data_IF_647958181735
#
_entry.id   IF_647958181735
#
_cell.length_a   1.000
_cell.length_b   1.000
_cell.length_c   1.000
_cell.angle_alpha   90.00
_cell.angle_beta   90.00
_cell.angle_gamma   90.00
#
_symmetry.space_group_name_H-M   'P 1'
#
loop_
_entity.id
_entity.type
_entity.pdbx_description
1 polymer ?
#
# COMPACT_ATOMS: atom_id res chain seq x y z
N UNK A 1 -32.31 14.49 -4.83
CA UNK A 1 -30.83 15.70 -5.28
C UNK A 1 -29.80 15.48 -4.90
N UNK A 2 -28.69 15.23 -5.27
CA UNK A 2 -27.82 14.78 -4.45
C UNK A 2 -27.18 16.16 -4.69
N UNK A 3 -27.17 17.38 -3.29
CA UNK A 3 -26.61 18.53 -4.15
C UNK A 3 -24.88 18.26 -3.45
N UNK A 4 -24.11 18.83 -4.74
CA UNK A 4 -22.86 18.28 -4.93
C UNK A 4 -22.20 19.34 -3.83
N UNK A 5 -21.92 19.06 -2.90
CA UNK A 5 -21.08 19.67 -1.44
C UNK A 5 -19.76 20.53 -2.40
N UNK A 6 -19.77 22.19 -2.02
CA UNK A 6 -19.17 23.18 -2.52
C UNK A 6 -17.38 22.79 -2.41
N UNK A 7 -16.66 23.29 -3.44
CA UNK A 7 -15.43 22.59 -3.26
C UNK A 7 -14.67 23.39 -2.13
N UNK A 8 -14.41 22.59 -1.07
CA UNK A 8 -13.35 22.65 0.11
C UNK A 8 -13.00 21.93 0.69
N UNK A 9 -12.03 22.27 1.83
CA UNK A 9 -11.26 21.22 2.73
C UNK A 9 -12.13 20.16 2.91
N UNK A 10 -13.24 20.52 3.60
CA UNK A 10 -14.35 19.94 4.16
C UNK A 10 -14.43 18.42 3.69
N UNK A 11 -14.13 18.49 1.93
CA UNK A 11 -15.08 17.83 0.91
C UNK A 11 -14.36 15.97 1.37
N UNK A 12 -13.49 16.41 1.67
CA UNK A 12 -12.46 14.88 2.01
C UNK A 12 -13.28 14.00 3.46
N UNK A 13 -13.89 15.29 4.09
CA UNK A 13 -14.80 14.47 5.46
C UNK A 13 -16.14 13.68 5.62
N UNK A 14 -16.48 12.25 5.83
CA UNK A 14 -17.34 11.64 5.52
C UNK A 14 -18.35 12.20 6.65
N UNK A 15 -19.50 12.35 6.21
CA UNK A 15 -20.15 12.91 7.22
C UNK A 15 -21.22 11.15 7.79
N UNK A 16 -21.25 10.33 6.94
CA UNK A 16 -21.77 8.85 7.58
C UNK A 16 -21.06 8.02 6.59
N UNK A 17 -19.94 7.49 7.66
CA UNK A 17 -18.83 6.32 7.10
C UNK A 17 -19.66 5.08 6.90
N UNK A 18 -20.73 4.45 7.83
CA UNK A 18 -21.61 3.31 7.57
C UNK A 18 -22.35 4.05 6.37
N UNK A 19 -23.16 4.85 5.98
CA UNK A 19 -23.77 4.73 4.43
C UNK A 19 -22.42 4.82 3.42
N UNK A 20 -21.40 5.56 3.74
CA UNK A 20 -20.13 4.98 2.59
C UNK A 20 -19.67 3.47 2.45
N UNK A 21 -19.36 2.92 3.42
CA UNK A 21 -19.06 1.91 3.38
C UNK A 21 -19.82 0.51 3.19
N UNK A 22 -21.46 0.84 3.29
CA UNK A 22 -22.09 0.10 2.53
C UNK A 22 -22.48 0.31 1.48
N UNK A 23 -22.89 1.72 0.84
CA UNK A 23 -22.24 2.04 -0.70
C UNK A 23 -20.94 1.63 -1.69
N UNK A 24 -19.92 0.78 -0.97
CA UNK A 24 -19.03 0.70 -1.19
C UNK A 24 -18.96 -0.87 -1.45
N UNK A 25 -19.68 -1.58 -0.65
CA UNK A 25 -19.75 -2.98 -0.02
C UNK A 25 -20.45 -3.81 -1.40
N UNK A 26 -21.57 -2.77 -1.00
CA UNK A 26 -22.61 -3.51 -2.35
C UNK A 26 -22.14 -2.85 -3.76
N UNK A 27 -21.66 -1.67 -4.26
CA UNK A 27 -20.81 -1.55 -5.51
C UNK A 27 -19.89 -2.87 -5.80
N UNK A 28 -19.27 -3.51 -4.81
CA UNK A 28 -18.30 -4.48 -4.42
C UNK A 28 -19.08 -5.72 -5.60
N UNK A 29 -20.22 -5.66 -4.40
CA UNK A 29 -21.06 -6.94 -5.06
C UNK A 29 -21.97 -6.65 -6.02
N UNK A 30 -22.07 -6.31 -6.55
CA UNK A 30 -22.93 -5.71 -8.01
C UNK A 30 -21.73 -6.09 -9.12
N UNK A 31 -20.42 -5.88 -8.98
CA UNK A 31 -19.76 -5.77 -9.99
C UNK A 31 -18.75 -6.81 -9.44
N UNK A 32 -19.01 -7.33 -8.78
CA UNK A 32 -17.88 -8.91 -8.56
C UNK A 32 -18.25 -10.46 -8.91
N UNK A 33 -19.52 -9.77 -8.17
CA UNK A 33 -20.42 -11.39 -7.79
C UNK A 33 -21.21 -11.26 -9.51
N UNK A 34 -22.39 -9.97 -9.70
CA UNK A 34 -22.97 -10.13 -11.08
C UNK A 34 -22.38 -9.93 -12.51
N UNK A 35 -21.57 -8.85 -12.89
CA UNK A 35 -21.06 -8.07 -13.32
C UNK A 35 -19.79 -8.87 -13.59
N UNK A 36 -18.93 -9.59 -13.37
CA UNK A 36 -17.65 -10.01 -13.69
C UNK A 36 -17.65 -11.42 -13.46
N UNK A 37 -18.75 -11.80 -12.69
CA UNK A 37 -19.26 -13.39 -11.90
C UNK A 37 -18.11 -14.13 -12.04
N UNK A 38 -18.09 -13.20 -11.10
CA UNK A 38 -16.52 -13.71 -9.66
C UNK A 38 -16.95 -14.19 -8.23
N UNK A 39 -16.58 -15.10 -7.70
CA UNK A 39 -16.69 -15.77 -6.32
C UNK A 39 -16.79 -15.15 -5.20
N UNK A 40 -15.67 -13.70 -5.52
CA UNK A 40 -14.75 -13.22 -4.35
C UNK A 40 -13.48 -12.20 -4.81
N UNK A 41 -12.50 -12.25 -3.97
CA UNK A 41 -11.11 -11.32 -4.13
C UNK A 41 -10.37 -11.58 -3.76
N UNK A 42 -8.87 -11.86 -5.08
CA UNK A 42 -7.71 -11.75 -4.12
C UNK A 42 -6.93 -9.78 -3.85
N UNK A 43 -6.53 -9.65 -2.46
CA UNK A 43 -6.24 -8.79 -2.23
C UNK A 43 -4.77 -8.36 -1.00
N UNK A 44 -3.76 -7.90 -2.21
CA UNK A 44 -2.10 -7.22 -1.60
C UNK A 44 -2.71 -6.62 -0.02
N UNK A 45 -1.67 -7.39 0.80
CA UNK A 45 -1.58 -6.53 2.02
C UNK A 45 -0.27 -6.30 2.60
N UNK A 46 0.20 -5.22 2.77
CA UNK A 46 1.29 -4.98 3.24
C UNK A 46 1.58 -4.39 4.68
N UNK A 47 0.84 -4.59 5.09
CA UNK A 47 0.09 -3.31 6.63
C UNK A 47 -0.14 -2.28 6.19
N UNK A 48 -0.07 -1.72 5.59
CA UNK A 48 -0.32 0.08 4.89
C UNK A 48 -1.58 0.42 5.13
N UNK A 49 -2.33 1.71 5.39
CA UNK A 49 -3.91 1.76 5.63
C UNK A 49 -4.40 1.54 4.57
N UNK A 50 -4.26 1.53 3.47
CA UNK A 50 -5.06 1.59 2.21
C UNK A 50 -5.49 -0.14 1.91
N UNK A 51 -4.51 -0.66 1.91
CA UNK A 51 -4.59 -2.01 1.36
C UNK A 51 -5.71 -2.79 2.94
N UNK A 52 -5.05 -2.36 4.23
CA UNK A 52 -6.03 -2.60 5.48
C UNK A 52 -7.64 -2.41 5.09
N UNK A 53 -7.71 -1.24 4.62
CA UNK A 53 -9.42 -1.01 4.37
C UNK A 53 -9.94 -2.06 3.07
N UNK A 54 -8.91 -2.11 2.06
CA UNK A 54 -9.33 -2.65 0.53
C UNK A 54 -9.59 -4.08 1.66
N UNK A 55 -9.08 -4.82 2.12
CA UNK A 55 -9.06 -5.89 2.85
C UNK A 55 -10.54 -6.18 3.51
N UNK A 56 -10.61 -5.19 4.94
CA UNK A 56 -11.75 -5.27 5.17
C UNK A 56 -13.32 -4.93 4.87
N UNK A 57 -13.12 -3.85 3.80
CA UNK A 57 -14.08 -3.92 2.70
C UNK A 57 -14.66 -5.24 1.67
N UNK A 58 -13.52 -5.38 1.64
CA UNK A 58 -13.92 -7.25 0.62
C UNK A 58 -14.43 -8.06 1.54
N UNK A 59 -13.50 -8.42 3.15
CA UNK A 59 -14.23 -9.17 3.73
C UNK A 59 -15.51 -9.20 4.01
N UNK A 60 -16.33 -7.60 4.30
CA UNK A 60 -17.09 -7.46 4.76
C UNK A 60 -18.70 -7.36 3.19
N UNK A 61 -17.92 -7.09 2.26
CA UNK A 61 -18.41 -7.46 1.18
C UNK A 61 -18.82 -8.95 0.37
N UNK A 62 -17.52 -10.00 0.44
CA UNK A 62 -17.93 -10.96 0.10
C UNK A 62 -17.78 -12.30 1.00
N UNK A 63 -17.51 -11.76 2.53
CA UNK A 63 -17.51 -13.17 3.67
C UNK A 63 -16.10 -13.05 3.37
N UNK A 64 -15.31 -13.70 4.64
CA UNK A 64 -13.88 -13.62 4.72
C UNK A 64 -13.42 -14.94 3.80
N UNK A 65 -14.21 -15.86 4.08
CA UNK A 65 -13.77 -17.46 3.17
C UNK A 65 -13.30 -16.97 1.97
N UNK A 66 -14.39 -15.73 0.96
CA UNK A 66 -14.48 -15.60 -0.22
C UNK A 66 -12.93 -14.55 -0.64
N UNK A 67 -12.71 -13.99 0.24
CA UNK A 67 -11.37 -13.17 0.05
C UNK A 67 -10.07 -13.91 0.65
N UNK A 68 -8.62 -13.79 -0.19
CA UNK A 68 -7.45 -14.28 -0.18
C UNK A 68 -6.59 -13.32 -0.31
N UNK A 69 -5.56 -12.62 1.63
CA UNK A 69 -4.82 -12.11 1.58
C UNK A 69 -3.35 -12.67 0.97
N UNK A 70 -2.97 -11.46 0.16
CA UNK A 70 -1.09 -11.53 -0.15
C UNK A 70 -0.25 -10.46 0.13
N UNK A 71 0.63 -11.41 0.90
CA UNK A 71 1.57 -10.74 1.47
C UNK A 71 2.97 -11.13 0.42
N UNK A 72 3.47 -10.10 -0.12
CA UNK A 72 4.58 -9.71 -1.14
C UNK A 72 5.96 -9.55 -0.66
N UNK A 73 6.59 -9.50 0.00
CA UNK A 73 7.64 -9.19 0.63
C UNK A 73 8.75 -9.21 -0.16
N UNK A 74 9.81 -8.54 -0.20
CA UNK A 74 10.98 -8.55 -0.92
C UNK A 74 12.60 -8.25 0.12
N UNK A 75 13.51 -8.52 -0.33
CA UNK A 75 14.59 -8.07 0.37
C UNK A 75 15.14 -6.72 1.78
N UNK A 76 14.00 -5.49 0.74
CA UNK A 76 14.15 -4.43 1.16
C UNK A 76 13.11 -3.84 2.25
N UNK A 77 12.51 -4.92 2.52
CA UNK A 77 10.72 -4.75 3.11
C UNK A 77 11.51 -4.70 4.57
N UNK A 78 10.34 -3.96 5.02
CA UNK A 78 9.97 -4.12 6.50
C UNK A 78 9.52 -5.01 7.58
N UNK A 79 10.26 -5.82 7.88
CA UNK A 79 9.43 -6.52 9.49
C UNK A 79 8.35 -6.53 10.34
N UNK A 80 8.18 -5.21 10.24
CA UNK A 80 6.59 -4.41 10.98
C UNK A 80 5.86 -4.65 9.71
N UNK A 81 5.87 -4.46 8.33
CA UNK A 81 5.27 -4.73 7.77
C UNK A 81 4.26 -5.99 6.87
N UNK A 82 4.74 -6.82 7.22
CA UNK A 82 4.46 -8.38 7.36
C UNK A 82 3.75 -8.80 8.93
N UNK A 83 3.87 -8.09 9.90
CA UNK A 83 3.96 -8.43 11.22
C UNK A 83 1.68 -7.62 11.33
N UNK A 84 1.90 -6.46 10.42
CA UNK A 84 0.72 -5.57 10.40
C UNK A 84 -0.44 -6.17 9.84
N UNK A 85 0.31 -7.19 8.39
CA UNK A 85 -0.74 -7.51 7.81
C UNK A 85 -1.49 -9.14 8.17
N UNK A 86 -0.46 -9.47 8.83
CA UNK A 86 -1.13 -10.69 9.28
C UNK A 86 -2.18 -10.63 9.90
N UNK A 87 -1.76 -9.76 11.16
CA UNK A 87 -2.86 -9.16 12.16
C UNK A 87 -3.73 -8.63 11.54
N UNK A 88 -3.95 -8.02 10.55
CA UNK A 88 -5.08 -7.65 9.48
C UNK A 88 -5.97 -8.68 9.29
N UNK A 89 -5.30 -9.77 9.12
CA UNK A 89 -5.49 -10.60 8.01
C UNK A 89 -6.78 -11.51 9.31
N UNK A 90 -6.11 -11.56 10.28
CA UNK A 90 -6.04 -12.07 11.40
C UNK A 90 -8.27 -11.78 12.24
N UNK A 91 -7.50 -10.67 12.03
CA UNK A 91 -8.77 -9.59 12.72
C UNK A 91 -10.35 -9.74 11.98
N UNK A 92 -9.63 -9.84 10.53
CA UNK A 92 -11.03 -10.09 9.78
C UNK A 92 -11.26 -11.38 9.19
N UNK A 93 -10.44 -12.24 10.39
CA UNK A 93 -10.70 -13.59 10.07
C UNK A 93 -10.13 -14.39 8.40
N UNK A 94 -9.47 -13.46 7.45
CA UNK A 94 -9.18 -13.82 6.16
C UNK A 94 -7.96 -14.54 5.95
N UNK A 95 -8.12 -15.81 5.21
CA UNK A 95 -6.87 -16.63 5.06
C UNK A 95 -5.73 -15.53 4.67
N UNK A 96 -4.81 -15.50 4.92
CA UNK A 96 -3.22 -15.52 3.91
C UNK A 96 -2.57 -16.18 3.84
N UNK A 97 -1.84 -15.54 2.84
CA UNK A 97 -0.39 -16.38 2.20
C UNK A 97 0.59 -15.24 1.79
N UNK A 98 2.24 -15.74 1.61
CA UNK A 98 3.01 -15.09 1.88
C UNK A 98 4.12 -15.46 0.75
N UNK A 99 4.20 -14.61 -0.27
CA UNK A 99 5.44 -15.17 -1.45
C UNK A 99 6.41 -13.91 -1.75
N UNK A 100 7.53 -14.47 -1.42
CA UNK A 100 8.67 -13.82 -1.35
C UNK A 100 8.94 -13.90 -2.87
N UNK A 101 8.73 -12.25 -3.40
CA UNK A 101 9.19 -11.57 -4.88
C UNK A 101 10.68 -11.14 -5.20
N UNK A 102 11.62 -11.27 -3.76
CA UNK A 102 12.84 -10.92 -3.92
C UNK A 102 13.89 -11.91 -5.65
N UNK A 103 13.64 -12.74 -5.34
CA UNK A 103 14.54 -13.22 -6.94
C UNK A 103 13.55 -12.92 -8.47
N UNK A 104 12.21 -13.00 -8.25
CA UNK A 104 11.79 -12.44 -9.58
C UNK A 104 12.34 -10.78 -9.45
N UNK A 105 12.02 -10.32 -8.42
CA UNK A 105 12.73 -9.05 -8.96
C UNK A 105 14.20 -8.62 -9.52
N UNK A 106 15.20 -9.66 -8.26
CA UNK A 106 16.47 -9.49 -9.33
C UNK A 106 16.45 -10.46 -10.55
N UNK A 107 15.61 -11.37 -10.79
CA UNK A 107 15.58 -11.49 -12.25
C UNK A 107 15.29 -10.55 -13.26
N UNK A 108 14.26 -9.42 -13.15
CA UNK A 108 14.55 -8.24 -13.72
C UNK A 108 14.81 -7.28 -13.68
N UNK A 109 15.87 -7.47 -12.80
CA UNK A 109 17.28 -6.38 -12.49
C UNK A 109 16.93 -4.90 -11.96
N UNK A 110 15.54 -5.44 -11.08
CA UNK A 110 15.14 -4.17 -10.30
C UNK A 110 16.37 -3.50 -9.58
N UNK A 111 16.90 -4.27 -8.89
CA UNK A 111 17.86 -3.65 -7.96
C UNK A 111 18.85 -2.69 -8.69
N UNK A 112 19.85 -3.00 -9.63
CA UNK A 112 20.39 -2.80 -10.12
C UNK A 112 20.57 -1.47 -11.13
N UNK A 113 18.91 -1.59 -11.88
CA UNK A 113 18.65 -0.42 -12.45
C UNK A 113 18.48 0.45 -11.52
N UNK A 114 17.75 0.48 -10.22
CA UNK A 114 17.79 1.30 -8.37
C UNK A 114 19.07 1.26 -8.06
N UNK A 115 19.92 0.81 -7.49
CA UNK A 115 21.13 1.18 -7.81
C UNK A 115 22.17 2.37 -8.64
N UNK A 116 22.01 1.89 -9.78
CA UNK A 116 22.82 2.68 -10.72
C UNK A 116 21.76 4.09 -10.63
N UNK A 117 20.41 4.21 -10.77
CA UNK A 117 19.58 5.81 -10.56
C UNK A 117 20.37 6.11 -9.23
N UNK A 118 20.66 5.27 -8.16
CA UNK A 118 21.12 5.72 -7.24
C UNK A 118 22.58 6.52 -7.23
N UNK A 119 23.31 5.82 -8.05
CA UNK A 119 24.87 6.47 -8.55
C UNK A 119 25.03 7.32 -9.33
N UNK A 120 24.07 7.88 -9.95
CA UNK A 120 23.90 9.09 -10.80
C UNK A 120 23.91 10.06 -10.41
N UNK A 121 23.18 10.42 -9.31
CA UNK A 121 23.04 11.37 -7.95
C UNK A 121 24.15 11.35 -7.15
N UNK A 122 24.60 10.31 -6.67
CA UNK A 122 25.67 10.16 -5.43
C UNK A 122 26.41 8.94 -6.18
N UNK A 123 27.70 9.25 -6.80
CA UNK A 123 28.75 8.65 -7.00
C UNK A 123 28.94 8.08 -6.11
N UNK A 124 28.74 8.24 -5.10
CA UNK A 124 30.09 6.98 -3.47
C UNK A 124 28.50 6.02 -3.28
N UNK A 125 27.71 6.05 -3.74
CA UNK A 125 26.89 4.88 -3.27
C UNK A 125 27.67 3.61 -3.30
N UNK A 126 27.46 2.52 -2.47
CA UNK A 126 27.97 1.38 -2.99
C UNK A 126 26.27 0.38 -2.01
N UNK A 127 25.89 -0.08 -2.81
CA UNK A 127 24.35 -0.94 -2.12
C UNK A 127 25.18 -2.11 -1.12
N UNK A 128 26.59 -2.24 -1.33
CA UNK A 128 26.75 -3.50 -0.17
C UNK A 128 26.75 -2.60 1.22
N UNK A 129 27.22 -1.11 1.00
CA UNK A 129 27.54 -0.72 2.35
C UNK A 129 26.71 0.42 3.07
N UNK A 130 25.56 0.75 1.94
CA UNK A 130 24.98 1.98 2.05
C UNK A 130 23.80 1.54 2.24
N UNK A 131 22.81 1.91 2.67
CA UNK A 131 21.70 2.11 2.70
C UNK A 131 20.85 3.23 1.68
N UNK A 132 19.66 3.23 1.48
CA UNK A 132 19.44 4.35 0.40
C UNK A 132 17.61 4.43 0.78
N UNK A 133 16.95 5.83 1.15
CA UNK A 133 15.43 5.48 1.71
C UNK A 133 15.43 7.63 0.64
N UNK A 134 14.34 7.10 -0.03
CA UNK A 134 13.03 8.30 -0.53
C UNK A 134 12.56 9.14 0.90
N UNK A 135 12.65 10.34 1.00
CA UNK A 135 11.96 10.81 1.78
C UNK A 135 11.49 12.30 1.57
N UNK A 136 10.51 12.79 2.18
CA UNK A 136 9.76 13.78 1.91
C UNK A 136 10.24 14.99 2.90
N UNK A 137 10.61 15.72 2.77
CA UNK A 137 10.80 16.82 3.77
C UNK A 137 9.66 17.26 3.97
N UNK A 138 9.23 17.45 5.85
CA UNK A 138 8.27 18.02 6.07
C UNK A 138 7.72 19.27 5.42
N UNK A 139 7.25 19.56 4.45
CA UNK A 139 6.58 20.87 4.17
C UNK A 139 5.18 20.38 4.62
N UNK A 140 4.84 21.56 5.87
CA UNK A 140 3.82 20.72 6.79
C UNK A 140 2.43 20.74 5.80
N UNK A 141 1.30 20.38 5.69
CA UNK A 141 -0.05 21.05 4.83
C UNK A 141 -0.21 22.36 4.67
N UNK A 142 0.21 23.15 5.14
CA UNK A 142 0.10 24.52 4.83
C UNK A 142 1.32 25.15 3.66
N UNK A 143 1.58 24.08 3.21
CA UNK A 143 2.83 24.57 2.38
C UNK A 143 2.25 24.60 1.33
N UNK A 144 1.94 25.48 -0.33
CA UNK A 144 1.47 25.29 -1.15
C UNK A 144 2.43 25.25 -2.43
N UNK A 145 3.44 24.39 -1.98
CA UNK A 145 4.50 24.13 -2.84
C UNK A 145 4.25 22.13 -2.88
N UNK A 146 4.42 21.63 -4.12
CA UNK A 146 4.49 19.92 -4.20
C UNK A 146 4.86 19.92 -3.06
N UNK A 147 4.94 18.31 -2.86
CA UNK A 147 6.20 17.47 -1.71
C UNK A 147 7.38 17.19 -2.80
N UNK A 148 8.36 17.94 -2.28
CA UNK A 148 9.67 17.48 -3.06
C UNK A 148 10.14 16.54 -2.34
N UNK A 149 10.66 15.55 -3.23
CA UNK A 149 11.18 14.10 -2.71
C UNK A 149 12.68 13.90 -2.94
N UNK A 150 13.08 13.73 -1.91
CA UNK A 150 14.84 13.76 -1.59
C UNK A 150 15.10 12.22 -1.45
N UNK A 151 16.17 12.05 -2.48
CA UNK A 151 16.83 10.75 -2.19
C UNK A 151 18.12 10.83 -1.01
N UNK A 152 18.17 10.24 -0.34
CA UNK A 152 19.02 9.85 1.23
C UNK A 152 19.51 8.94 0.84
N UNK A 153 21.51 8.98 0.91
CA UNK A 153 21.97 7.61 1.07
C UNK A 153 22.19 7.45 2.92
N UNK A 154 22.54 6.82 3.70
CA UNK A 154 22.83 6.41 4.61
C UNK A 154 24.14 5.56 5.05
N UNK A 155 25.48 6.45 5.20
CA UNK A 155 26.69 5.44 5.45
C UNK A 155 26.50 3.70 6.42
N UNK A 156 27.39 3.15 7.21
CA UNK A 156 27.30 2.13 7.83
C UNK A 156 27.46 2.44 9.02
N UNK A 157 27.50 4.00 9.36
CA UNK A 157 28.10 4.61 10.47
C UNK A 157 26.66 5.47 10.81
N UNK A 158 25.87 5.61 9.88
CA UNK A 158 24.72 6.18 10.11
C UNK A 158 24.44 7.29 9.07
N UNK A 159 25.20 7.81 8.97
CA UNK A 159 25.30 9.20 8.61
C UNK A 159 24.87 9.71 7.23
#
# INVERSE_FOLDING_TARGET
MNQKKPFSKDIILLDDIEYVVNKITEKRRDDVLRKIRRNGGVVGISGGIDSSVCLALSARAFGPDKVLGIMLPEKDSSPDSEMLAEELAAKFGVKAITENITEALKGFRCYERRDEAVKRVFPEYDPLTYKMKIAVKDTGLFSNLPPVFYLIIIDKDGN
#
